data_IF_820129745336
#
_entry.id   IF_820129745336
#
_cell.length_a   1.000
_cell.length_b   1.000
_cell.length_c   1.000
_cell.angle_alpha   90.00
_cell.angle_beta   90.00
_cell.angle_gamma   90.00
#
_symmetry.space_group_name_H-M   'P 1'
#
loop_
_entity.id
_entity.type
_entity.pdbx_description
1 polymer ?
#
# COMPACT_ATOMS: atom_id res chain seq x y z
N UNK A 1 50.95 -10.52 9.23
CA UNK A 1 49.77 -10.74 7.91
C UNK A 1 48.77 -10.17 8.34
N UNK A 2 48.27 -8.82 8.00
CA UNK A 2 47.11 -7.89 8.69
C UNK A 2 46.06 -8.12 7.76
N UNK A 3 44.94 -8.77 7.66
CA UNK A 3 43.70 -9.12 7.15
C UNK A 3 43.09 -8.00 6.23
N UNK A 4 43.26 -8.16 4.84
CA UNK A 4 42.41 -6.69 4.23
C UNK A 4 41.13 -6.74 4.13
N UNK A 5 39.94 -7.31 4.98
CA UNK A 5 38.36 -7.22 4.58
C UNK A 5 38.57 -5.48 5.07
N UNK A 6 38.50 -4.22 4.99
CA UNK A 6 38.63 -2.89 4.96
C UNK A 6 37.08 -3.11 4.88
N UNK A 7 36.74 -2.46 6.16
CA UNK A 7 35.33 -1.74 6.05
C UNK A 7 34.39 -1.75 4.97
N UNK A 8 33.32 -2.15 4.75
CA UNK A 8 32.98 -1.80 3.38
C UNK A 8 31.68 -0.53 4.26
N UNK A 9 31.63 0.61 3.24
CA UNK A 9 30.58 1.77 3.64
C UNK A 9 28.99 1.15 4.03
N UNK A 10 28.17 0.87 4.01
CA UNK A 10 26.68 1.04 4.50
C UNK A 10 26.24 2.40 4.28
N UNK A 11 25.01 1.79 3.14
CA UNK A 11 24.04 3.03 2.78
C UNK A 11 22.96 1.81 2.79
N UNK A 12 21.33 2.48 3.12
CA UNK A 12 19.89 1.89 3.36
C UNK A 12 19.68 2.89 2.45
N UNK A 13 18.62 2.39 1.41
CA UNK A 13 17.28 3.00 0.53
C UNK A 13 16.00 2.90 1.37
N UNK A 14 15.36 3.55 1.21
CA UNK A 14 13.82 3.89 1.31
C UNK A 14 12.90 4.28 0.24
N UNK A 15 12.19 2.94 -0.67
CA UNK A 15 11.33 3.21 -1.65
C UNK A 15 10.29 2.97 -1.09
N UNK A 16 9.04 3.64 -1.33
CA UNK A 16 7.36 3.86 -1.53
C UNK A 16 7.15 3.22 -2.75
N UNK A 17 6.32 2.14 -2.81
CA UNK A 17 5.47 2.04 -3.72
C UNK A 17 3.72 1.26 -3.44
N UNK A 18 3.47 2.39 -3.49
CA UNK A 18 1.93 1.92 -2.87
C UNK A 18 1.00 2.04 -4.01
N UNK A 19 0.92 0.70 -4.47
CA UNK A 19 -0.29 0.43 -5.72
C UNK A 19 -1.59 0.72 -5.01
N UNK A 20 -2.23 2.03 -5.29
CA UNK A 20 -3.77 2.06 -4.91
C UNK A 20 -4.02 2.14 -6.32
N UNK A 21 -5.02 1.29 -7.12
CA UNK A 21 -5.84 1.26 -7.76
C UNK A 21 -7.01 0.29 -7.91
N UNK A 22 -8.37 0.86 -7.32
CA UNK A 22 -9.30 0.34 -8.22
C UNK A 22 -10.37 -0.44 -6.80
N UNK A 23 -10.52 -0.09 -5.79
CA UNK A 23 -11.57 -0.41 -4.72
C UNK A 23 -12.61 1.01 -4.69
N UNK A 24 -13.54 1.84 -5.36
CA UNK A 24 -14.06 2.78 -4.36
C UNK A 24 -15.59 2.85 -4.31
N UNK A 25 -15.98 1.44 -4.10
CA UNK A 25 -17.79 1.11 -4.74
C UNK A 25 -18.04 0.90 -2.71
N UNK A 26 -17.14 0.98 -1.78
CA UNK A 26 -17.61 0.35 -0.26
C UNK A 26 -17.65 1.32 0.44
N UNK A 27 -16.81 2.53 0.46
CA UNK A 27 -16.70 3.35 1.61
C UNK A 27 -16.79 4.59 1.59
N UNK A 28 -17.89 4.88 0.77
CA UNK A 28 -18.86 6.02 0.57
C UNK A 28 -19.36 6.89 1.44
N UNK A 29 -19.91 6.03 2.68
CA UNK A 29 -20.53 6.84 3.79
C UNK A 29 -19.40 7.33 4.70
N UNK A 30 -17.96 6.88 4.60
CA UNK A 30 -16.78 7.31 5.18
C UNK A 30 -16.17 8.63 4.42
N UNK A 31 -16.46 8.36 3.01
CA UNK A 31 -16.07 9.97 2.14
C UNK A 31 -17.07 11.12 2.35
N UNK A 32 -18.70 10.42 2.57
CA UNK A 32 -19.53 11.38 2.91
C UNK A 32 -19.19 12.21 4.32
N UNK A 33 -18.67 10.96 5.18
CA UNK A 33 -18.01 11.31 6.83
C UNK A 33 -17.12 12.71 6.71
N UNK A 34 -16.41 11.98 6.13
CA UNK A 34 -15.05 13.32 5.62
C UNK A 34 -15.34 14.66 5.21
N UNK A 35 -15.76 14.75 4.50
CA UNK A 35 -16.98 15.80 3.63
C UNK A 35 -17.29 16.90 4.83
N UNK A 36 -18.32 15.59 5.24
CA UNK A 36 -19.24 16.31 6.53
C UNK A 36 -18.49 17.43 8.01
N UNK A 37 -17.44 16.77 7.87
CA UNK A 37 -16.26 17.16 9.01
C UNK A 37 -15.72 18.57 8.51
N UNK A 38 -15.41 17.85 7.40
CA UNK A 38 -13.86 19.45 6.78
C UNK A 38 -15.16 20.55 6.33
N UNK A 39 -16.51 20.16 5.97
CA UNK A 39 -17.51 21.34 5.86
C UNK A 39 -17.76 21.97 7.28
N UNK A 40 -17.90 21.08 8.18
CA UNK A 40 -17.80 22.00 9.71
C UNK A 40 -16.94 22.61 10.04
N UNK A 41 -15.98 21.90 9.64
CA UNK A 41 -14.14 22.73 9.73
C UNK A 41 -14.04 24.25 9.03
N UNK A 42 -14.89 23.69 8.50
CA UNK A 42 -14.88 25.90 7.56
C UNK A 42 -15.86 26.68 7.49
N UNK A 43 -16.66 25.81 8.93
CA UNK A 43 -17.97 26.95 9.03
C UNK A 43 -19.32 27.00 7.52
N UNK A 44 -18.94 26.04 7.06
CA UNK A 44 -20.27 25.48 5.59
C UNK A 44 -21.20 24.97 5.99
N UNK A 45 -22.32 25.95 5.78
CA UNK A 45 -23.76 24.87 5.52
C UNK A 45 -24.08 23.85 4.52
N UNK A 46 -24.60 23.23 4.77
CA UNK A 46 -25.59 22.44 3.69
C UNK A 46 -26.08 23.37 2.55
N UNK A 47 -26.85 24.50 3.20
CA UNK A 47 -27.29 25.29 1.95
C UNK A 47 -26.29 26.05 1.32
N UNK A 48 -25.29 26.24 1.93
CA UNK A 48 -23.75 27.17 1.37
C UNK A 48 -23.67 26.48 -0.29
N UNK A 49 -23.19 24.75 0.83
CA UNK A 49 -22.58 24.41 -0.62
C UNK A 49 -23.92 23.63 -1.47
N UNK A 50 -24.81 23.39 -1.49
CA UNK A 50 -26.06 23.34 -2.65
C UNK A 50 -26.13 24.65 -3.13
N UNK A 51 -25.71 25.52 -2.68
CA UNK A 51 -26.15 27.02 -3.52
C UNK A 51 -24.66 27.00 -4.60
N UNK A 52 -23.62 26.44 -3.85
CA UNK A 52 -22.30 26.91 -4.95
C UNK A 52 -21.91 26.07 -5.87
N UNK A 53 -22.66 24.75 -5.53
CA UNK A 53 -22.35 23.18 -6.54
C UNK A 53 -24.24 23.51 -7.31
N UNK A 54 -24.68 24.56 -7.46
CA UNK A 54 -25.84 24.49 -8.42
C UNK A 54 -27.21 23.54 -8.24
N UNK A 55 -27.27 22.77 -6.94
CA UNK A 55 -28.31 21.91 -6.56
C UNK A 55 -28.96 22.28 -5.44
N UNK A 56 -29.94 21.24 -5.64
CA UNK A 56 -31.07 21.77 -4.15
C UNK A 56 -30.64 20.79 -3.09
N UNK A 57 -30.30 21.60 -1.83
CA UNK A 57 -30.14 21.24 -0.57
C UNK A 57 -30.60 19.89 -0.41
N UNK A 58 -31.78 19.08 -0.37
CA UNK A 58 -32.51 17.95 -0.31
C UNK A 58 -31.23 17.24 -0.91
N UNK A 59 -30.78 17.24 -2.50
CA UNK A 59 -30.07 16.37 -3.15
C UNK A 59 -28.75 16.19 -2.66
N UNK A 60 -28.31 17.81 -1.95
CA UNK A 60 -27.19 17.21 -1.07
C UNK A 60 -26.93 16.48 -0.10
N UNK A 61 -27.99 16.80 0.34
CA UNK A 61 -28.42 15.88 1.62
C UNK A 61 -28.68 14.70 2.01
N UNK A 62 -29.22 14.03 0.58
CA UNK A 62 -29.60 12.75 0.32
C UNK A 62 -28.09 11.96 -0.54
N UNK A 63 -27.45 12.78 -0.79
CA UNK A 63 -26.13 12.40 -1.07
C UNK A 63 -24.97 12.17 -0.18
N UNK A 64 -24.80 13.16 0.77
CA UNK A 64 -24.06 12.98 1.94
C UNK A 64 -24.33 12.09 2.82
N UNK A 65 -26.04 11.77 2.95
CA UNK A 65 -26.23 11.01 3.89
C UNK A 65 -26.14 9.72 3.22
N UNK A 66 -25.78 9.35 2.22
CA UNK A 66 -25.67 7.66 1.63
C UNK A 66 -27.49 7.47 1.25
N UNK A 67 -28.18 7.79 1.00
CA UNK A 67 -29.31 7.82 0.91
C UNK A 67 -29.26 7.55 -0.87
N UNK A 68 -28.15 8.14 -1.48
CA UNK A 68 -28.14 8.50 -2.70
C UNK A 68 -27.39 8.18 -3.11
N UNK A 69 -26.54 7.57 -4.49
CA UNK A 69 -25.14 6.99 -4.40
C UNK A 69 -24.25 8.36 -4.96
N UNK A 70 -23.09 8.22 -4.10
CA UNK A 70 -22.25 9.90 -4.43
C UNK A 70 -21.54 9.39 -5.73
N UNK A 71 -21.61 10.04 -7.02
CA UNK A 71 -21.18 10.14 -8.40
C UNK A 71 -19.64 10.33 -8.15
N UNK A 72 -18.82 10.21 -8.68
CA UNK A 72 -17.60 10.99 -8.81
C UNK A 72 -17.74 12.63 -9.30
N UNK A 73 -18.75 12.90 -10.41
CA UNK A 73 -18.60 14.25 -10.65
C UNK A 73 -18.95 15.16 -9.25
N UNK A 74 -19.87 14.60 -8.40
CA UNK A 74 -20.81 15.17 -7.28
C UNK A 74 -19.55 15.00 -6.27
N UNK A 75 -18.89 14.35 -5.91
CA UNK A 75 -17.63 14.01 -5.19
C UNK A 75 -16.42 15.57 -5.26
N UNK A 76 -15.90 15.49 -7.01
CA UNK A 76 -15.51 16.96 -7.56
C UNK A 76 -16.11 18.03 -7.44
N UNK A 77 -17.59 18.21 -7.76
CA UNK A 77 -18.13 19.49 -7.26
C UNK A 77 -18.04 19.72 -5.84
N UNK A 78 -17.96 18.79 -4.99
CA UNK A 78 -18.10 18.97 -3.65
C UNK A 78 -16.65 19.65 -2.95
N UNK A 79 -15.65 19.22 -3.61
CA UNK A 79 -14.74 18.65 -2.72
C UNK A 79 -13.43 20.41 -3.46
N UNK A 80 -14.08 20.70 -4.91
CA UNK A 80 -13.73 21.95 -5.43
C UNK A 80 -14.50 23.23 -4.46
N UNK A 81 -15.46 23.20 -3.78
CA UNK A 81 -16.15 24.12 -3.02
C UNK A 81 -15.01 24.20 -1.72
N UNK A 82 -14.61 23.10 -1.13
CA UNK A 82 -14.04 22.53 -0.14
C UNK A 82 -12.31 23.12 -0.37
N UNK A 83 -12.29 23.62 -1.51
CA UNK A 83 -10.50 23.57 -1.76
C UNK A 83 -9.97 22.33 -1.47
N UNK A 84 -10.18 21.42 -1.59
CA UNK A 84 -9.14 19.79 -1.20
C UNK A 84 -9.49 18.83 -2.63
N UNK A 85 -8.29 18.28 -2.98
CA UNK A 85 -8.57 17.19 -3.86
C UNK A 85 -9.48 16.45 -3.35
N UNK A 86 -10.27 15.84 -4.26
CA UNK A 86 -11.09 14.44 -4.21
C UNK A 86 -10.48 13.16 -3.86
N UNK A 87 -8.88 13.04 -3.94
CA UNK A 87 -7.90 11.73 -4.25
C UNK A 87 -7.67 12.25 -2.06
N UNK A 88 -7.47 13.05 -1.50
CA UNK A 88 -7.15 13.22 -0.15
C UNK A 88 -8.41 12.78 0.27
N UNK A 89 -9.49 13.02 0.46
CA UNK A 89 -10.58 12.86 0.82
C UNK A 89 -11.25 11.58 0.71
N UNK A 90 -10.58 10.53 -0.31
CA UNK A 90 -10.95 9.30 -0.37
C UNK A 90 -9.92 8.34 0.27
N UNK A 91 -8.68 8.76 0.49
CA UNK A 91 -7.23 8.47 1.17
C UNK A 91 -7.62 8.83 2.60
N UNK A 92 -8.42 9.47 3.18
CA UNK A 92 -8.83 10.30 4.23
C UNK A 92 -9.66 9.32 4.89
N UNK A 93 -10.94 8.84 3.96
CA UNK A 93 -11.81 7.87 4.52
C UNK A 93 -11.03 6.45 4.58
N UNK A 94 -10.12 5.80 3.28
CA UNK A 94 -9.54 5.04 3.79
C UNK A 94 -8.71 4.58 4.96
N UNK A 95 -8.38 5.92 5.55
CA UNK A 95 -7.23 5.60 6.27
C UNK A 95 -8.52 5.43 8.02
N UNK A 96 -9.68 5.96 7.68
CA UNK A 96 -10.28 5.35 8.72
C UNK A 96 -11.04 4.27 8.90
N UNK A 97 -11.28 3.29 7.74
CA UNK A 97 -11.09 1.95 7.82
C UNK A 97 -10.50 1.19 8.91
N UNK A 98 -11.04 0.84 9.48
CA UNK A 98 -10.41 -0.26 11.11
C UNK A 98 -10.04 -1.19 9.95
N UNK A 99 -8.58 -1.58 9.83
CA UNK A 99 -7.66 -2.77 9.28
C UNK A 99 -8.54 -4.10 10.04
N UNK A 100 -8.56 -4.86 8.98
CA UNK A 100 -8.84 -6.00 9.32
C UNK A 100 -8.32 -7.28 9.89
N UNK A 101 -8.05 -6.79 11.73
CA UNK A 101 -6.95 -8.22 12.20
C UNK A 101 -7.80 -9.09 11.91
N UNK A 102 -6.25 -9.82 11.23
CA UNK A 102 -6.48 -11.83 11.12
C UNK A 102 -6.27 -12.64 12.60
N UNK A 103 -7.36 -13.42 12.54
CA UNK A 103 -6.99 -14.02 13.84
C UNK A 103 -5.89 -14.95 13.82
N UNK A 104 -5.48 -15.07 15.21
CA UNK A 104 -4.56 -15.76 15.57
C UNK A 104 -4.52 -17.01 14.94
N UNK A 105 -5.58 -18.00 15.10
CA UNK A 105 -5.74 -19.25 14.14
C UNK A 105 -5.52 -19.38 13.10
N UNK A 106 -5.92 -18.57 11.92
CA UNK A 106 -5.56 -18.25 10.81
C UNK A 106 -4.07 -17.57 10.71
N UNK A 107 -3.55 -16.54 11.28
CA UNK A 107 -2.66 -15.94 10.85
C UNK A 107 -1.45 -17.58 11.68
N UNK A 108 -1.28 -18.07 11.88
CA UNK A 108 -0.43 -19.37 12.22
C UNK A 108 -1.23 -19.84 11.14
N UNK A 109 -2.37 -20.96 10.80
CA UNK A 109 -2.53 -21.28 9.43
C UNK A 109 -1.94 -20.69 8.14
N UNK A 110 -1.88 -19.72 8.20
CA UNK A 110 -0.95 -18.86 6.72
C UNK A 110 0.22 -19.15 6.85
N UNK A 111 0.75 -18.75 8.52
CA UNK A 111 2.15 -18.70 8.41
C UNK A 111 2.76 -20.01 8.55
N UNK A 112 2.20 -20.95 8.78
CA UNK A 112 2.78 -22.59 8.70
C UNK A 112 3.54 -22.82 7.62
N UNK A 113 3.27 -22.34 6.66
CA UNK A 113 3.76 -22.50 5.19
C UNK A 113 3.72 -21.39 4.69
N UNK A 114 5.36 -21.15 3.91
CA UNK A 114 4.84 -19.86 3.38
C UNK A 114 4.69 -19.72 2.10
N UNK A 115 4.33 -21.36 1.29
CA UNK A 115 3.71 -21.44 -0.13
C UNK A 115 2.01 -20.58 0.26
N UNK A 116 1.58 -21.30 1.02
CA UNK A 116 0.15 -20.84 1.39
C UNK A 116 0.47 -18.93 1.46
N UNK A 117 0.98 -18.26 2.28
CA UNK A 117 1.49 -17.36 2.49
C UNK A 117 1.55 -16.37 1.12
N UNK A 118 2.15 -17.23 0.03
CA UNK A 118 2.13 -16.59 -1.24
C UNK A 118 0.96 -16.37 -1.78
N UNK A 119 0.70 -17.60 -1.64
CA UNK A 119 -1.01 -17.77 -2.37
C UNK A 119 -2.00 -16.95 -1.69
N UNK A 120 -2.08 -16.58 -0.25
CA UNK A 120 -2.62 -15.01 0.30
C UNK A 120 -2.01 -13.92 -0.48
N UNK A 121 -1.01 -13.69 -0.30
CA UNK A 121 -0.72 -12.57 -1.21
C UNK A 121 -0.63 -12.32 -2.72
N UNK A 122 -0.75 -13.36 -3.33
CA UNK A 122 -1.20 -13.74 -5.02
C UNK A 122 -2.57 -13.17 -5.02
N UNK A 123 -3.31 -13.78 -4.28
CA UNK A 123 -5.17 -13.46 -4.00
C UNK A 123 -5.74 -11.73 -4.09
N UNK A 124 -4.02 -11.09 -4.17
CA UNK A 124 -4.70 -8.91 -3.63
C UNK A 124 -5.10 -8.97 -5.28
N UNK A 125 -4.94 -9.28 -6.30
CA UNK A 125 -5.70 -9.55 -7.48
C UNK A 125 -6.24 -10.36 -8.14
N UNK A 126 -6.72 -10.57 -8.83
CA UNK A 126 -7.67 -11.60 -9.19
C UNK A 126 -6.96 -12.46 -10.05
N UNK A 127 -6.99 -14.15 -9.61
CA UNK A 127 -6.30 -15.40 -9.93
C UNK A 127 -7.44 -16.35 -10.23
N UNK A 128 -7.04 -17.56 -11.39
CA UNK A 128 -7.56 -18.74 -11.42
C UNK A 128 -6.47 -19.62 -10.28
N UNK A 129 -6.73 -20.61 -10.27
CA UNK A 129 -6.28 -21.96 -9.84
C UNK A 129 -4.73 -22.39 -10.42
N UNK A 130 -4.45 -22.78 -11.80
CA UNK A 130 -3.62 -22.51 -12.27
C UNK A 130 -2.59 -21.61 -12.05
N UNK A 131 -3.02 -19.96 -12.56
CA UNK A 131 -1.85 -19.37 -12.20
C UNK A 131 -1.38 -19.38 -10.53
N UNK A 132 -2.10 -19.60 -9.79
CA UNK A 132 -1.57 -19.52 -8.32
C UNK A 132 -0.56 -20.56 -8.10
N UNK A 133 -0.87 -22.15 -8.87
CA UNK A 133 0.08 -23.39 -8.93
C UNK A 133 1.11 -22.86 -9.47
N UNK A 134 0.97 -21.87 -10.89
CA UNK A 134 2.48 -21.74 -11.35
C UNK A 134 3.06 -20.63 -10.55
N UNK A 135 2.82 -19.43 -10.34
CA UNK A 135 3.54 -18.22 -9.58
C UNK A 135 3.73 -18.87 -8.03
N UNK A 136 3.11 -19.82 -7.23
CA UNK A 136 3.22 -20.08 -5.73
C UNK A 136 3.96 -21.33 -5.87
N UNK A 137 3.93 -22.19 -6.72
CA UNK A 137 4.58 -23.78 -6.59
C UNK A 137 3.87 -24.47 -5.43
N UNK A 138 2.82 -23.94 -5.29
CA UNK A 138 2.36 -24.72 -3.89
C UNK A 138 1.46 -25.91 -4.64
N UNK A 139 0.93 -26.62 -4.37
CA UNK A 139 -0.29 -28.28 -4.85
C UNK A 139 -1.60 -27.29 -4.62
N UNK A 140 -2.30 -28.14 -5.90
CA UNK A 140 -3.98 -27.99 -5.96
C UNK A 140 -4.46 -27.86 -4.49
N UNK A 141 -4.11 -29.39 -3.64
CA UNK A 141 -4.91 -29.55 -2.62
C UNK A 141 -4.73 -28.38 -1.25
N UNK A 142 -3.48 -27.59 -1.31
CA UNK A 142 -2.74 -26.73 -0.68
C UNK A 142 -3.14 -25.64 -0.50
N UNK A 143 -3.70 -25.17 -2.02
CA UNK A 143 -4.43 -24.06 -2.59
C UNK A 143 -6.07 -23.83 -2.35
N UNK A 144 -6.52 -25.06 -2.82
CA UNK A 144 -8.40 -25.17 -2.34
C UNK A 144 -8.22 -25.79 -0.84
N UNK A 145 -7.82 -25.75 -0.32
CA UNK A 145 -7.71 -25.76 1.61
C UNK A 145 -7.74 -24.53 1.99
N UNK A 146 -6.66 -23.62 1.74
CA UNK A 146 -6.48 -21.91 2.04
C UNK A 146 -7.82 -21.61 0.99
N UNK A 147 -8.27 -21.61 0.11
CA UNK A 147 -9.45 -20.90 -0.49
C UNK A 147 -10.70 -21.26 0.07
N UNK A 148 -10.53 -22.62 0.47
CA UNK A 148 -12.03 -23.11 1.89
C UNK A 148 -11.77 -22.38 2.96
N UNK A 149 -11.01 -21.79 3.79
CA UNK A 149 -10.12 -21.67 4.73
C UNK A 149 -10.77 -19.47 4.71
N UNK A 150 -10.63 -19.14 3.54
CA UNK A 150 -10.75 -17.84 3.37
C UNK A 150 -12.15 -17.18 3.59
N UNK A 151 -13.06 -18.10 2.75
CA UNK A 151 -14.58 -18.19 2.28
C UNK A 151 -14.99 -18.31 3.37
N UNK A 152 -14.93 -19.49 4.84
CA UNK A 152 -14.95 -19.04 5.55
C UNK A 152 -14.89 -18.16 6.69
N UNK A 153 -13.52 -17.79 6.27
CA UNK A 153 -13.65 -16.46 6.86
C UNK A 153 -13.84 -15.26 6.28
N UNK A 154 -14.83 -15.38 5.35
CA UNK A 154 -15.34 -14.21 4.48
C UNK A 154 -14.17 -13.09 3.85
N UNK A 155 -13.10 -13.64 3.67
CA UNK A 155 -11.86 -13.22 3.02
C UNK A 155 -11.69 -13.07 1.64
N UNK A 156 -12.46 -13.64 0.52
CA UNK A 156 -12.37 -14.27 -0.54
C UNK A 156 -14.05 -13.76 -1.47
N UNK A 157 -13.75 -13.31 -2.40
CA UNK A 157 -14.15 -13.18 -3.76
C UNK A 157 -14.10 -14.31 -4.58
N UNK A 158 -15.35 -14.67 -5.22
CA UNK A 158 -15.51 -15.85 -5.86
C UNK A 158 -15.50 -14.72 -7.40
N UNK A 159 -14.92 -14.32 -8.53
CA UNK A 159 -15.22 -13.95 -9.31
C UNK A 159 -16.15 -14.53 -10.76
N UNK A 160 -16.54 -13.96 -11.81
CA UNK A 160 -16.42 -15.24 -12.75
C UNK A 160 -15.30 -15.28 -13.67
N UNK A 161 -15.11 -16.50 -14.38
CA UNK A 161 -14.39 -17.57 -14.46
C UNK A 161 -13.64 -18.20 -13.99
N UNK A 162 -14.18 -18.48 -12.55
CA UNK A 162 -13.20 -19.53 -11.60
C UNK A 162 -11.73 -18.30 -11.37
N UNK A 163 -11.92 -17.09 -10.88
CA UNK A 163 -11.60 -16.54 -10.49
C UNK A 163 -11.39 -16.15 -9.02
N UNK A 164 -10.50 -15.96 -8.21
CA UNK A 164 -10.74 -15.75 -7.04
C UNK A 164 -9.53 -14.54 -6.41
N UNK A 165 -10.34 -13.34 -5.65
CA UNK A 165 -9.48 -12.52 -4.67
C UNK A 165 -9.68 -12.00 -3.33
N UNK A 166 -8.98 -11.64 -2.70
CA UNK A 166 -8.92 -11.17 -1.63
C UNK A 166 -10.50 -10.44 -1.18
N UNK A 167 -11.24 -10.84 -0.20
CA UNK A 167 -12.35 -10.15 0.03
C UNK A 167 -11.72 -8.86 1.19
N UNK A 168 -10.80 -8.23 0.64
CA UNK A 168 -10.45 -6.91 1.86
C UNK A 168 -11.59 -6.04 2.28
N UNK A 169 -12.29 -5.72 1.47
CA UNK A 169 -13.17 -4.72 1.35
C UNK A 169 -13.06 -3.56 1.35
N UNK A 170 -11.92 -3.28 0.76
CA UNK A 170 -10.91 -1.84 1.49
C UNK A 170 -10.52 -1.97 2.61
N UNK A 171 -10.54 -2.99 3.39
CA UNK A 171 -9.82 -2.92 4.53
C UNK A 171 -8.26 -3.26 4.50
N UNK A 172 -7.19 -2.55 5.33
CA UNK A 172 -5.98 -3.01 5.31
C UNK A 172 -6.33 -4.01 6.37
N UNK A 173 -5.67 -5.68 5.65
CA UNK A 173 -4.97 -6.68 6.82
C UNK A 173 -4.27 -6.48 7.63
N UNK A 174 -4.11 -6.85 8.95
CA UNK A 174 -3.44 -6.50 9.95
C UNK A 174 -3.23 -7.65 10.27
N UNK A 175 -2.10 -7.81 10.91
CA UNK A 175 -1.54 -9.41 11.16
C UNK A 175 -0.99 -9.24 12.49
N UNK A 176 -1.23 -9.99 13.20
CA UNK A 176 -1.02 -9.62 14.80
C UNK A 176 0.26 -9.50 15.11
N UNK A 177 1.35 -9.88 14.31
CA UNK A 177 2.47 -10.16 14.77
C UNK A 177 2.99 -11.07 15.64
N UNK A 178 2.54 -12.41 15.82
CA UNK A 178 2.89 -13.21 16.78
C UNK A 178 4.08 -13.98 16.25
N UNK A 179 4.36 -15.15 17.18
CA UNK A 179 5.95 -15.77 16.40
C UNK A 179 5.85 -16.52 15.45
N UNK A 180 4.53 -17.56 15.03
CA UNK A 180 4.70 -17.69 13.39
C UNK A 180 4.90 -16.96 12.07
N UNK A 181 4.56 -15.26 12.35
CA UNK A 181 4.53 -14.64 11.84
C UNK A 181 6.22 -14.20 11.26
N UNK A 182 6.91 -13.98 12.77
CA UNK A 182 8.37 -13.38 12.00
C UNK A 182 8.80 -14.50 12.22
N UNK A 183 8.51 -16.42 12.34
CA UNK A 183 9.36 -17.44 11.72
C UNK A 183 9.00 -17.35 10.61
N UNK A 184 7.96 -17.10 9.51
CA UNK A 184 7.63 -17.06 8.54
C UNK A 184 8.47 -15.62 7.49
N UNK A 185 8.16 -14.62 8.14
CA UNK A 185 9.63 -13.15 7.83
C UNK A 185 10.60 -13.47 7.36
N UNK A 186 11.37 -14.58 8.36
CA UNK A 186 12.99 -14.58 8.46
C UNK A 186 13.04 -15.84 7.36
N UNK A 187 12.30 -16.87 7.29
CA UNK A 187 12.15 -17.94 5.70
C UNK A 187 11.93 -17.02 4.69
N UNK A 188 11.17 -15.90 4.67
CA UNK A 188 11.19 -15.09 3.41
C UNK A 188 11.98 -14.19 2.76
N UNK A 189 12.97 -14.03 4.19
CA UNK A 189 13.65 -13.22 3.59
C UNK A 189 15.22 -13.97 3.65
N UNK A 190 15.33 -15.40 4.26
CA UNK A 190 15.89 -16.24 3.86
C UNK A 190 16.50 -16.48 2.40
N UNK A 191 15.27 -17.27 1.78
CA UNK A 191 14.50 -17.19 0.26
C UNK A 191 15.38 -15.83 -0.58
N UNK A 192 14.72 -14.93 -0.30
CA UNK A 192 14.89 -13.77 -0.81
C UNK A 192 16.51 -13.62 -0.97
N UNK A 193 17.03 -13.46 -0.19
CA UNK A 193 18.62 -13.49 -0.03
C UNK A 193 19.50 -14.85 -0.66
N UNK A 194 18.68 -16.06 -0.57
CA UNK A 194 19.15 -16.82 -1.40
C UNK A 194 19.14 -16.77 -2.81
N UNK A 195 17.98 -16.22 -3.38
CA UNK A 195 18.17 -15.64 -4.96
C UNK A 195 18.63 -14.48 -5.09
N UNK A 196 18.77 -13.70 -4.74
CA UNK A 196 19.39 -12.38 -4.39
C UNK A 196 21.01 -12.99 -4.72
N UNK A 197 21.25 -13.42 -3.93
CA UNK A 197 23.10 -14.23 -3.62
C UNK A 197 23.48 -15.24 -4.77
N UNK A 198 22.86 -16.07 -5.34
CA UNK A 198 22.42 -16.92 -6.68
C UNK A 198 22.84 -15.46 -7.65
N UNK A 199 22.58 -14.68 -7.39
CA UNK A 199 22.17 -13.60 -8.76
C UNK A 199 23.32 -12.30 -8.37
N UNK A 200 24.17 -12.82 -7.49
CA UNK A 200 25.28 -12.00 -7.01
C UNK A 200 26.40 -12.61 -5.88
N UNK A 201 27.31 -13.20 -6.59
CA UNK A 201 28.27 -13.75 -5.99
C UNK A 201 28.87 -13.75 -4.40
N UNK A 202 28.39 -12.81 -3.38
CA UNK A 202 28.74 -13.04 -1.85
C UNK A 202 27.91 -12.83 -0.61
N UNK A 203 28.19 -13.33 0.44
CA UNK A 203 27.27 -13.74 1.40
C UNK A 203 26.87 -12.22 2.41
N UNK A 204 25.66 -12.27 3.07
CA UNK A 204 25.60 -11.20 3.98
C UNK A 204 24.91 -11.45 4.99
N UNK A 205 24.62 -11.28 6.49
CA UNK A 205 23.85 -10.91 7.46
C UNK A 205 23.22 -10.06 7.31
N UNK A 206 21.59 -10.01 7.88
CA UNK A 206 19.60 -9.91 8.24
C UNK A 206 19.53 -9.19 9.48
N UNK A 207 19.08 -7.64 9.51
CA UNK A 207 18.27 -7.30 10.56
C UNK A 207 16.85 -6.68 10.30
N UNK A 208 16.19 -6.19 11.25
CA UNK A 208 14.87 -6.00 11.12
C UNK A 208 14.60 -4.71 12.01
N UNK A 209 13.46 -3.81 11.44
CA UNK A 209 13.17 -2.81 12.09
C UNK A 209 11.43 -2.75 12.58
N UNK A 210 11.18 -2.08 13.03
CA UNK A 210 9.47 -2.59 13.82
C UNK A 210 8.44 -2.08 12.71
N UNK A 211 8.46 -1.39 11.19
CA UNK A 211 7.85 -0.91 10.45
C UNK A 211 8.14 -1.47 9.31
N UNK A 212 8.30 -2.40 9.05
CA UNK A 212 8.30 -3.23 7.66
C UNK A 212 8.72 -2.42 6.46
N UNK A 213 9.30 -1.80 6.42
CA UNK A 213 9.75 -0.68 5.04
C UNK A 213 10.95 -1.09 4.92
N UNK A 214 11.93 -2.52 4.40
CA UNK A 214 12.43 -2.50 3.54
C UNK A 214 12.97 -2.52 2.24
N UNK A 215 14.41 -1.69 2.03
CA UNK A 215 14.23 -2.03 0.87
C UNK A 215 16.06 -2.48 0.24
N UNK A 216 17.04 -3.33 1.11
CA UNK A 216 18.33 -3.07 1.47
C UNK A 216 19.15 -4.21 0.52
N UNK A 217 19.62 -3.59 -0.25
CA UNK A 217 21.29 -4.11 -1.66
C UNK A 217 22.20 -3.42 -0.96
N UNK A 218 23.43 -4.40 -1.10
CA UNK A 218 24.78 -3.72 -0.54
C UNK A 218 25.25 -3.95 -2.28
N UNK A 219 25.60 -2.81 -2.43
CA UNK A 219 26.37 -2.30 -3.51
C UNK A 219 27.72 -1.87 -3.10
N UNK A 220 28.65 -2.05 -4.40
CA UNK A 220 29.90 -1.71 -4.26
C UNK A 220 29.33 0.34 -4.48
N UNK A 221 31.02 1.12 -3.93
CA UNK A 221 30.43 2.11 -4.27
C UNK A 221 29.88 2.71 -5.50
N UNK A 222 30.40 2.42 -6.42
CA UNK A 222 30.07 2.67 -7.54
C UNK A 222 28.58 2.30 -8.25
N UNK A 223 28.32 1.17 -7.64
CA UNK A 223 26.59 0.34 -7.77
C UNK A 223 25.81 1.26 -6.58
N UNK A 224 26.46 1.62 -5.71
CA UNK A 224 25.31 2.59 -4.84
C UNK A 224 24.99 4.09 -5.54
N UNK A 225 26.43 4.94 -6.09
CA UNK A 225 26.35 5.77 -6.94
C UNK A 225 25.12 5.51 -8.23
N UNK A 226 25.36 4.51 -8.80
CA UNK A 226 24.67 4.13 -10.16
C UNK A 226 23.32 3.91 -9.70
N UNK A 227 22.60 3.54 -8.80
CA UNK A 227 21.26 3.36 -8.39
C UNK A 227 21.02 5.11 -7.40
N UNK A 228 21.83 5.25 -6.83
CA UNK A 228 21.17 6.37 -6.55
C UNK A 228 21.08 7.67 -7.75
N UNK A 229 21.76 7.25 -8.91
CA UNK A 229 21.72 8.35 -10.13
C UNK A 229 20.40 7.82 -10.90
N UNK A 230 19.99 6.48 -10.75
CA UNK A 230 19.11 6.20 -11.56
C UNK A 230 17.47 6.53 -10.59
N UNK A 231 17.66 6.66 -9.40
CA UNK A 231 16.63 6.58 -8.45
C UNK A 231 16.58 7.99 -8.87
N UNK A 232 17.42 9.19 -8.49
CA UNK A 232 17.12 10.44 -8.85
C UNK A 232 16.74 10.75 -10.46
N UNK A 233 16.93 10.06 -11.56
CA UNK A 233 16.65 10.34 -12.69
C UNK A 233 14.59 10.14 -12.70
N UNK A 234 14.54 8.52 -11.93
CA UNK A 234 13.52 8.23 -11.84
C UNK A 234 12.34 9.50 -11.32
N UNK A 235 13.27 10.18 -9.93
CA UNK A 235 11.93 10.99 -9.11
C UNK A 235 11.86 12.08 -10.06
N UNK A 236 13.16 12.58 -10.86
CA UNK A 236 13.17 13.86 -12.08
C UNK A 236 11.82 13.43 -12.74
N UNK A 237 11.80 12.19 -13.59
CA UNK A 237 10.93 12.07 -14.28
C UNK A 237 9.66 11.92 -13.80
N UNK A 238 9.42 11.61 -12.71
CA UNK A 238 7.90 11.39 -11.94
C UNK A 238 7.85 13.09 -11.81
N UNK A 239 8.58 13.85 -11.22
CA UNK A 239 8.35 15.57 -10.74
C UNK A 239 7.95 16.25 -12.17
N UNK A 240 8.59 15.65 -13.90
CA UNK A 240 8.69 16.33 -14.46
C UNK A 240 6.92 16.07 -15.18
N UNK A 241 6.49 14.82 -15.23
CA UNK A 241 4.69 14.38 -15.31
C UNK A 241 4.00 14.69 -14.40
N UNK A 242 4.39 14.75 -13.29
CA UNK A 242 3.48 16.10 -12.75
C UNK A 242 3.40 17.01 -12.89
N UNK A 243 5.00 18.09 -13.12
CA UNK A 243 4.26 19.15 -13.34
C UNK A 243 3.80 19.54 -14.91
N UNK A 244 3.92 18.81 -15.87
CA UNK A 244 3.15 18.84 -16.96
C UNK A 244 1.55 18.25 -16.61
N UNK A 245 1.10 17.36 -15.78
CA UNK A 245 0.04 17.16 -15.47
C UNK A 245 -0.90 18.21 -15.12
N UNK A 246 0.12 19.30 -14.05
CA UNK A 246 -0.40 19.91 -13.56
C UNK A 246 -0.03 21.65 -14.06
N UNK A 247 0.58 21.70 -14.90
CA UNK A 247 0.38 22.55 -16.85
C UNK A 247 -0.85 22.80 -17.52
N UNK A 248 -1.61 20.89 -17.58
CA UNK A 248 -2.52 21.11 -18.41
C UNK A 248 -3.82 20.72 -17.51
N UNK A 249 -4.02 21.18 -15.97
CA UNK A 249 -4.98 21.52 -15.06
C UNK A 249 -4.80 23.09 -14.56
N UNK A 250 -5.25 24.17 -15.25
CA UNK A 250 -5.93 25.18 -15.08
C UNK A 250 -5.57 25.47 -13.35
N UNK A 251 -4.19 26.18 -12.96
CA UNK A 251 -3.68 25.99 -11.78
C UNK A 251 -4.50 27.18 -10.66
N UNK A 252 -5.28 26.44 -9.55
CA UNK A 252 -4.70 27.26 -8.38
C UNK A 252 -4.77 25.70 -7.10
N UNK A 253 -3.71 25.17 -7.25
CA UNK A 253 -2.61 24.60 -5.57
C UNK A 253 -1.38 24.08 -5.77
N UNK A 254 -1.14 23.80 -4.54
CA UNK A 254 0.38 23.40 -3.97
C UNK A 254 1.29 21.93 -4.01
N UNK A 255 2.07 22.03 -4.07
CA UNK A 255 3.34 20.78 -4.16
C UNK A 255 3.54 19.72 -3.30
N UNK A 256 3.49 18.53 -3.75
CA UNK A 256 4.11 17.61 -2.92
C UNK A 256 5.73 17.30 -3.17
N UNK A 257 6.35 17.78 -1.55
CA UNK A 257 7.96 17.30 -1.95
C UNK A 257 8.21 15.96 -1.18
N UNK A 258 8.36 15.15 -2.38
CA UNK A 258 9.47 14.08 -2.13
C UNK A 258 10.91 14.12 -1.40
N UNK A 259 11.05 13.66 -0.20
CA UNK A 259 12.85 13.76 -0.13
C UNK A 259 13.14 12.14 -0.39
N UNK A 260 14.52 11.90 -0.95
CA UNK A 260 15.42 11.16 -1.26
C UNK A 260 16.57 11.30 -0.46
N UNK A 261 16.65 11.06 1.19
CA UNK A 261 18.24 11.36 1.60
C UNK A 261 18.62 10.20 1.72
N UNK A 262 20.02 9.88 1.08
CA UNK A 262 20.73 8.90 1.13
C UNK A 262 22.00 9.55 2.68
N UNK A 263 21.71 8.92 3.82
CA UNK A 263 22.84 8.80 5.02
C UNK A 263 23.43 7.55 5.16
N UNK A 264 24.67 7.77 6.25
CA UNK A 264 25.55 6.89 6.46
C UNK A 264 24.92 5.86 7.58
N UNK A 265 24.93 5.03 7.28
CA UNK A 265 24.50 4.35 8.54
C UNK A 265 25.00 4.57 10.04
N UNK A 266 26.25 5.30 10.08
CA UNK A 266 26.78 5.93 11.31
C UNK A 266 26.01 7.34 11.55
N UNK A 267 25.14 7.81 10.74
CA UNK A 267 25.02 9.36 11.56
C UNK A 267 23.23 9.15 11.99
N UNK A 268 23.19 8.14 12.33
CA UNK A 268 22.00 7.62 13.21
C UNK A 268 22.24 7.90 14.37
N UNK A 269 21.26 8.74 15.28
CA UNK A 269 21.54 8.51 16.92
C UNK A 269 21.37 7.83 17.52
N UNK A 270 22.32 7.40 18.36
CA UNK A 270 22.08 5.94 18.95
C UNK A 270 20.95 6.12 19.62
N UNK A 271 19.93 5.31 19.59
CA UNK A 271 18.77 5.20 19.88
C UNK A 271 17.62 5.05 18.92
N UNK A 272 17.91 5.50 17.87
CA UNK A 272 16.71 5.61 16.60
C UNK A 272 16.61 4.47 16.09
N UNK A 273 16.84 3.54 16.33
CA UNK A 273 16.92 1.90 15.68
C UNK A 273 16.30 0.78 16.88
#
# INVERSE_FOLDING_TARGET
MQNPHKRGLKYAFIAHVGYLFGMATKNEKLICQVIRERMKAQGLTMQTLAEEIGSSQSSVSRSLSGETELTLERLYEITRVLGVNAALIVEEAERRIAPFEVSEGFENYLCSDFRRYLVFVALNVPRTIRELETETNASLVSIQSLLKRLKSERLLLELQGERYQLNDNGRRMKFRRGRAFYDLKTKLYALQAEHTVKNLDQPKEFWVDRDDRLVVAYLTKEQAERVAGMLEAIANQISEIDRQNLRNLDMSFVPYLYFVSGKKVGDFPKGAI
#
